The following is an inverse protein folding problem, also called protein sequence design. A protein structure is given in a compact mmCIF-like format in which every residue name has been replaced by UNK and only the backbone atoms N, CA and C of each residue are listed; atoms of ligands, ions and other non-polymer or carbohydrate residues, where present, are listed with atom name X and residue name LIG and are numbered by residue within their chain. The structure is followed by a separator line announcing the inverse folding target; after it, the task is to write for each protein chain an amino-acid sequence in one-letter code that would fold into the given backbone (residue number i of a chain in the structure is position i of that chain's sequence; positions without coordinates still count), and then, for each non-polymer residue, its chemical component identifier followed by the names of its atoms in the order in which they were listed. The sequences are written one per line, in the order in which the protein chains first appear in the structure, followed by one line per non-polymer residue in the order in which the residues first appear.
data_IF_751708489109
#
_entry.id   IF_751708489109
#
_cell.length_a   1.000
_cell.length_b   1.000
_cell.length_c   1.000
_cell.angle_alpha   90.00
_cell.angle_beta   90.00
_cell.angle_gamma   90.00
#
_symmetry.space_group_name_H-M   'P 1'
#
loop_
_entity.id
_entity.type
_entity.pdbx_description
1 polymer ?
#
# COMPACT_ATOMS: atom_id res chain seq x y z
N UNK A 1 10.52 -6.17 -24.40
CA UNK A 1 9.45 -6.09 -24.75
C UNK A 1 9.12 -8.09 -24.85
N UNK A 2 8.38 -8.69 -24.08
CA UNK A 2 8.03 -10.25 -24.72
C UNK A 2 6.35 -9.93 -25.37
N UNK A 3 6.14 -10.47 -26.76
CA UNK A 3 5.28 -10.13 -27.20
C UNK A 3 4.17 -11.42 -26.66
N UNK A 4 3.17 -11.18 -27.03
CA UNK A 4 1.95 -12.17 -26.13
C UNK A 4 2.10 -13.54 -25.89
N UNK A 5 2.68 -13.93 -26.59
CA UNK A 5 3.31 -15.58 -26.94
C UNK A 5 4.08 -16.21 -26.24
N UNK A 6 5.13 -15.87 -25.63
CA UNK A 6 6.46 -16.25 -25.04
C UNK A 6 6.34 -17.13 -22.96
N UNK A 7 5.45 -17.31 -23.07
CA UNK A 7 4.87 -17.77 -21.68
C UNK A 7 5.21 -18.87 -21.75
N UNK A 8 6.22 -19.56 -20.28
CA UNK A 8 6.18 -21.15 -19.84
C UNK A 8 4.96 -21.86 -20.22
N UNK A 9 5.40 -23.09 -20.55
CA UNK A 9 4.14 -23.63 -20.67
C UNK A 9 3.54 -24.28 -19.35
N UNK A 10 2.12 -23.77 -19.64
CA UNK A 10 1.07 -23.90 -18.29
C UNK A 10 0.66 -22.60 -17.96
N UNK A 11 1.29 -21.69 -17.91
CA UNK A 11 1.43 -20.17 -17.20
C UNK A 11 0.32 -19.46 -18.83
N UNK A 12 -0.96 -18.51 -18.12
CA UNK A 12 -1.62 -17.93 -18.94
C UNK A 12 -1.14 -16.59 -18.40
N UNK A 13 -1.62 -15.74 -19.26
CA UNK A 13 -1.72 -13.94 -18.76
C UNK A 13 -3.00 -13.66 -18.41
N UNK A 14 -3.34 -13.05 -17.11
CA UNK A 14 -4.23 -12.74 -16.62
C UNK A 14 -3.72 -10.97 -16.08
N UNK A 15 -5.34 -10.23 -15.93
CA UNK A 15 -5.27 -8.82 -15.58
C UNK A 15 -5.34 -9.26 -14.32
N UNK A 16 -4.38 -8.19 -13.17
CA UNK A 16 -4.60 -7.76 -12.24
C UNK A 16 -6.32 -8.08 -11.40
N UNK A 17 -7.09 -7.34 -12.03
CA UNK A 17 -8.36 -7.31 -11.63
C UNK A 17 -9.12 -8.79 -11.75
N UNK A 18 -8.36 -10.00 -12.30
CA UNK A 18 -8.85 -11.21 -11.91
C UNK A 18 -8.39 -11.91 -11.26
N UNK A 19 -7.64 -11.71 -10.40
CA UNK A 19 -6.44 -12.02 -9.64
C UNK A 19 -5.83 -11.36 -8.17
N UNK A 20 -6.87 -10.32 -8.10
CA UNK A 20 -6.81 -9.83 -6.82
C UNK A 20 -7.99 -9.38 -6.40
N UNK A 21 -8.15 -9.53 -5.01
CA UNK A 21 -9.60 -9.20 -3.93
C UNK A 21 -9.91 -7.79 -4.43
N UNK A 22 -9.03 -6.57 -4.06
CA UNK A 22 -9.06 -5.48 -3.77
C UNK A 22 -8.16 -5.03 -4.68
N UNK A 23 -7.99 -3.70 -5.54
CA UNK A 23 -6.94 -2.83 -6.60
C UNK A 23 -7.67 -1.44 -6.36
N UNK A 24 -6.66 -0.89 -5.23
CA UNK A 24 -6.86 0.73 -4.42
C UNK A 24 -5.74 1.48 -4.48
N UNK A 25 -6.09 2.57 -4.50
CA UNK A 25 -4.86 3.64 -3.81
C UNK A 25 -5.04 3.72 -2.63
N UNK A 26 -4.30 4.97 -2.03
CA UNK A 26 -4.38 5.19 -0.49
C UNK A 26 -5.42 6.75 -0.56
N UNK A 27 -5.25 7.52 0.62
CA UNK A 27 -5.61 8.41 0.38
C UNK A 27 -5.13 10.07 -0.03
N UNK A 28 -5.73 10.76 -0.44
CA UNK A 28 -5.29 12.18 -1.12
C UNK A 28 -5.38 13.07 -0.37
N UNK A 29 -6.31 13.22 0.87
CA UNK A 29 -6.72 14.07 1.21
C UNK A 29 -5.43 15.18 1.72
N UNK A 30 -6.05 16.22 2.27
CA UNK A 30 -5.55 17.16 3.06
C UNK A 30 -5.55 16.73 4.50
N UNK A 31 -4.97 15.91 4.92
CA UNK A 31 -5.12 15.43 6.56
C UNK A 31 -4.61 16.00 7.33
N UNK A 32 -5.17 16.84 8.35
CA UNK A 32 -4.46 17.66 9.68
C UNK A 32 -3.95 16.29 10.46
N UNK A 33 -2.38 16.58 10.36
CA UNK A 33 -1.62 15.66 11.68
C UNK A 33 -1.55 15.78 12.90
N UNK A 34 -1.58 15.06 13.99
CA UNK A 34 -1.53 14.87 14.78
C UNK A 34 -0.50 14.83 15.47
N UNK A 35 0.03 14.73 16.73
CA UNK A 35 1.02 14.43 17.88
C UNK A 35 0.48 12.22 17.44
N UNK A 36 1.83 11.52 17.86
CA UNK A 36 2.45 10.41 17.93
C UNK A 36 1.30 9.53 18.92
N UNK A 37 1.25 10.45 19.86
CA UNK A 37 0.79 9.88 21.48
C UNK A 37 -0.61 9.96 20.70
N UNK A 38 -1.44 10.58 20.01
CA UNK A 38 -2.91 10.73 19.87
C UNK A 38 -3.33 10.07 18.71
N UNK A 39 -2.60 10.10 17.75
CA UNK A 39 -3.01 9.86 16.27
C UNK A 39 -2.66 8.28 16.35
N UNK A 40 -3.22 8.09 14.92
CA UNK A 40 -2.75 6.39 14.28
C UNK A 40 -1.72 6.76 13.04
N UNK A 41 -0.71 5.75 13.41
CA UNK A 41 0.18 5.88 11.92
C UNK A 41 -0.35 5.58 10.06
N UNK A 42 -0.17 6.92 10.03
CA UNK A 42 -0.49 7.03 8.64
C UNK A 42 0.89 6.39 7.62
N UNK A 43 0.80 5.47 6.76
CA UNK A 43 2.05 4.90 5.81
C UNK A 43 1.79 5.79 4.80
N UNK A 44 3.11 6.18 3.78
CA UNK A 44 2.96 6.59 2.47
C UNK A 44 4.38 6.27 1.92
N UNK A 45 3.84 5.93 0.77
CA UNK A 45 5.07 5.67 -0.48
C UNK A 45 6.34 6.07 0.36
N UNK A 46 6.97 7.15 1.15
CA UNK A 46 7.99 7.20 1.21
C UNK A 46 8.38 6.10 2.52
N UNK A 47 7.67 5.60 2.90
CA UNK A 47 7.74 4.72 4.64
C UNK A 47 8.09 3.05 3.69
N UNK A 48 7.48 2.97 2.47
CA UNK A 48 8.17 1.88 1.95
C UNK A 48 9.53 1.81 1.97
N UNK A 49 10.30 0.46 2.39
CA UNK A 49 11.58 0.39 2.03
C UNK A 49 12.00 -0.87 1.78
N UNK A 50 12.83 -1.15 1.05
CA UNK A 50 13.62 -2.34 0.50
C UNK A 50 13.43 -3.73 1.90
N UNK A 51 13.93 -3.18 2.80
CA UNK A 51 13.52 -4.34 4.03
C UNK A 51 12.00 -4.43 4.82
N UNK A 52 11.05 -3.50 3.66
CA UNK A 52 10.00 -3.51 4.51
C UNK A 52 9.06 -2.65 5.08
N UNK A 53 8.26 -1.92 5.42
CA UNK A 53 7.26 -0.64 5.73
C UNK A 53 8.43 -0.27 7.40
N UNK A 54 8.49 1.33 6.88
CA UNK A 54 9.30 1.61 8.10
C UNK A 54 8.15 2.70 8.90
N UNK A 55 8.01 2.46 10.15
CA UNK A 55 7.35 2.98 11.34
C UNK A 55 8.16 4.22 11.99
N UNK A 56 9.21 4.63 11.63
CA UNK A 56 9.94 5.27 12.51
C UNK A 56 9.73 6.60 12.30
N UNK A 57 9.61 7.49 11.43
CA UNK A 57 9.05 8.93 10.91
C UNK A 57 7.53 8.84 10.00
N UNK A 58 6.88 8.25 10.38
CA UNK A 58 5.37 7.96 9.97
C UNK A 58 4.70 9.33 10.34
N UNK A 59 4.00 9.51 9.51
CA UNK A 59 2.46 10.38 9.70
C UNK A 59 1.66 10.23 10.53
N UNK A 60 1.43 11.06 11.06
CA UNK A 60 -0.11 10.59 12.42
C UNK A 60 -1.36 11.28 12.07
N UNK A 61 -2.44 10.67 12.30
CA UNK A 61 -3.64 10.89 11.84
C UNK A 61 -4.52 10.55 13.02
N UNK A 62 -5.81 11.38 13.05
CA UNK A 62 -7.08 11.24 14.54
C UNK A 62 -7.39 9.93 13.84
N UNK A 63 -8.28 9.32 15.00
CA UNK A 63 -8.95 8.08 15.05
C UNK A 63 -9.99 8.29 14.29
N UNK A 64 -10.63 9.28 13.89
CA UNK A 64 -11.89 9.53 13.39
C UNK A 64 -11.55 9.27 11.82
N UNK A 65 -10.37 10.11 11.34
CA UNK A 65 -9.88 10.19 9.86
C UNK A 65 -9.50 8.86 9.10
N UNK A 66 -8.63 7.91 10.51
CA UNK A 66 -8.33 6.61 9.86
C UNK A 66 -9.19 5.80 9.88
N UNK A 67 -10.53 5.98 10.46
CA UNK A 67 -12.14 5.39 10.26
C UNK A 67 -12.74 5.32 9.01
N UNK A 68 -12.00 6.88 8.22
CA UNK A 68 -12.48 6.75 7.14
C UNK A 68 -11.88 6.06 6.13
N UNK A 69 -10.84 6.46 6.27
CA UNK A 69 -9.48 5.93 5.30
C UNK A 69 -9.79 4.59 4.93
N UNK A 70 -10.16 3.64 5.99
CA UNK A 70 -9.89 1.96 5.88
C UNK A 70 -11.17 1.32 5.14
N UNK A 71 -12.20 2.55 4.95
CA UNK A 71 -13.12 2.11 4.67
C UNK A 71 -13.09 1.87 3.07
N UNK A 72 -11.99 2.00 2.60
CA UNK A 72 -11.85 2.22 1.72
C UNK A 72 -10.13 1.44 0.75
N UNK A 73 -9.45 2.01 1.60
CA UNK A 73 -8.09 1.30 1.79
C UNK A 73 -6.90 1.17 2.85
N UNK A 74 -7.58 -0.48 3.41
CA UNK A 74 -7.31 -0.66 4.62
C UNK A 74 -5.93 -1.79 4.16
N UNK A 75 -4.62 -1.38 4.38
CA UNK A 75 -4.01 -2.45 4.11
C UNK A 75 -4.15 -3.66 5.08
N UNK A 76 -4.20 -4.64 4.80
CA UNK A 76 -4.04 -6.40 5.69
C UNK A 76 -2.61 -6.97 5.23
N UNK A 77 -2.66 -7.99 6.51
CA UNK A 77 -0.98 -8.27 6.17
C UNK A 77 -0.93 -9.75 5.12
N UNK A 78 -0.04 -9.56 4.33
CA UNK A 78 -0.02 -10.09 3.04
C UNK A 78 -0.31 -9.56 1.71
N UNK A 79 -1.00 -7.74 2.10
CA UNK A 79 -1.43 -7.46 0.98
C UNK A 79 -0.21 -6.64 0.48
N UNK A 80 -0.13 -6.28 -0.92
CA UNK A 80 1.30 -5.94 -2.01
C UNK A 80 1.06 -4.49 -1.67
N UNK A 81 1.86 -3.26 -1.08
CA UNK A 81 1.91 -2.03 -1.84
C UNK A 81 2.69 -1.62 -2.54
N UNK A 82 2.69 -0.70 -3.54
CA UNK A 82 2.78 -0.85 -5.15
C UNK A 82 2.89 1.06 -4.65
N UNK A 83 4.67 1.47 -4.71
CA UNK A 83 4.24 3.02 -5.09
C UNK A 83 3.97 3.44 -6.86
N UNK A 84 3.53 4.08 -7.12
CA UNK A 84 2.73 4.66 -8.10
C UNK A 84 3.10 6.27 -8.51
N UNK A 85 4.23 6.40 -7.85
CA UNK A 85 4.59 8.00 -8.01
C UNK A 85 5.61 8.70 -6.93
N UNK A 86 6.76 8.94 -7.74
CA UNK A 86 8.03 8.78 -6.75
C UNK A 86 8.79 8.11 -7.08
N UNK A 87 9.36 7.09 -6.57
CA UNK A 87 10.44 6.01 -6.74
C UNK A 87 9.15 5.02 -7.09
N UNK A 88 9.43 5.01 -8.23
CA UNK A 88 8.57 3.62 -9.43
C UNK A 88 8.62 2.18 -8.91
N UNK A 89 7.78 1.24 -8.87
CA UNK A 89 8.55 -0.10 -8.35
C UNK A 89 9.16 -0.57 -7.22
N UNK A 90 8.92 -0.10 -6.18
CA UNK A 90 8.75 -0.40 -4.83
C UNK A 90 7.88 -1.65 -3.88
N UNK A 91 7.42 -3.05 -5.13
CA UNK A 91 6.35 -3.16 -3.60
C UNK A 91 6.98 -3.71 -2.76
N UNK A 92 6.14 -3.78 -1.57
CA UNK A 92 6.68 -4.15 -0.15
C UNK A 92 4.71 -4.50 0.31
N UNK A 93 5.64 -6.26 0.81
CA UNK A 93 4.39 -6.87 1.50
C UNK A 93 4.01 -6.38 3.02
N UNK A 94 3.00 -6.42 3.63
CA UNK A 94 2.27 -5.94 4.52
C UNK A 94 2.66 -7.07 5.58
N UNK A 95 3.91 -7.18 6.49
CA UNK A 95 3.99 -8.15 7.18
C UNK A 95 3.99 -7.69 8.77
N UNK A 96 3.16 -6.74 8.80
CA UNK A 96 2.99 -5.66 10.29
C UNK A 96 2.01 -6.31 10.81
N UNK A 97 1.30 -6.47 12.09
CA UNK A 97 0.22 -6.96 12.75
C UNK A 97 -0.64 -5.04 13.25
N UNK A 98 0.50 -4.22 13.27
CA UNK A 98 0.12 -2.84 13.27
C UNK A 98 -0.60 -2.09 12.28
#
# INVERSE_FOLDING_TARGET
MYRQNDFPKGFESKKLEYVCTLITDGTHDKTPLVDKKEGVPLITSKDLKDEGISFKNVLYITREQHEQIIKRSKPEKGDILYSKIGTIGKPTIVDSDI
#
